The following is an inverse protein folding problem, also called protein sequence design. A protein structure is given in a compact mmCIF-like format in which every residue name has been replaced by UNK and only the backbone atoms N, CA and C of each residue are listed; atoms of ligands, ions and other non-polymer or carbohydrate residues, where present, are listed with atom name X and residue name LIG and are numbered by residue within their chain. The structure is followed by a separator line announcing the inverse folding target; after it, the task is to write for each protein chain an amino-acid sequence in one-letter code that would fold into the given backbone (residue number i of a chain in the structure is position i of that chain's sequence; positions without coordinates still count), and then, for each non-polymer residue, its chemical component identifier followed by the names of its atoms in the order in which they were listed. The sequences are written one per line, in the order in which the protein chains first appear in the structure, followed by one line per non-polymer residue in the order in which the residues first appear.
data_IF_976756584168
#
_entry.id   IF_976756584168
#
_cell.length_a   1.000
_cell.length_b   1.000
_cell.length_c   1.000
_cell.angle_alpha   90.00
_cell.angle_beta   90.00
_cell.angle_gamma   90.00
#
_symmetry.space_group_name_H-M   'P 1'
#
loop_
_entity.id
_entity.type
_entity.pdbx_description
1 polymer ?
#
# COMPACT_ATOMS: atom_id res chain seq x y z
N UNK A 1 -31.09 29.53 0.60
CA UNK A 1 -30.79 29.25 1.96
C UNK A 1 -29.01 28.39 2.86
N UNK A 2 -29.15 27.15 1.37
CA UNK A 2 -28.29 26.62 2.54
C UNK A 2 -26.55 26.82 2.23
N UNK A 3 -26.19 28.01 2.00
CA UNK A 3 -24.95 28.13 1.46
C UNK A 3 -24.20 28.65 2.62
N UNK A 4 -24.68 28.91 3.73
CA UNK A 4 -24.26 29.49 4.72
C UNK A 4 -23.71 28.06 5.91
N UNK A 5 -24.53 27.39 5.83
CA UNK A 5 -24.33 25.70 6.32
C UNK A 5 -23.65 25.04 5.45
N UNK A 6 -23.50 24.83 3.91
CA UNK A 6 -22.82 24.22 3.21
C UNK A 6 -20.99 24.49 3.33
N UNK A 7 -21.01 26.27 3.52
CA UNK A 7 -19.55 26.88 3.95
C UNK A 7 -18.95 26.49 5.29
N UNK A 8 -20.22 26.46 6.35
CA UNK A 8 -19.61 26.01 7.70
C UNK A 8 -19.26 24.59 7.87
N UNK A 9 -19.80 23.06 6.79
CA UNK A 9 -19.21 22.10 7.14
C UNK A 9 -17.95 21.99 6.40
N UNK A 10 -16.97 20.69 7.41
CA UNK A 10 -15.76 20.52 6.46
C UNK A 10 -15.99 19.47 5.68
N UNK A 11 -17.18 18.95 4.93
CA UNK A 11 -17.15 18.89 3.76
C UNK A 11 -18.86 18.73 3.26
N UNK A 12 -18.79 19.28 2.12
CA UNK A 12 -20.10 19.87 1.68
C UNK A 12 -20.46 19.91 0.42
N UNK A 13 -21.62 19.31 -0.15
CA UNK A 13 -21.83 18.73 -1.35
C UNK A 13 -23.23 19.41 -1.96
N UNK A 14 -23.18 20.71 -2.89
CA UNK A 14 -24.14 20.75 -3.53
C UNK A 14 -24.86 20.32 -4.26
N UNK A 15 -26.14 20.44 -4.36
CA UNK A 15 -26.72 19.64 -5.54
C UNK A 15 -26.49 20.99 -6.82
N UNK A 16 -26.92 19.95 -7.93
CA UNK A 16 -27.10 21.07 -9.38
C UNK A 16 -28.49 21.90 -9.54
N UNK A 17 -29.18 21.34 -8.86
CA UNK A 17 -30.34 22.18 -8.74
C UNK A 17 -30.29 23.06 -7.84
N UNK A 18 -29.52 23.47 -7.01
CA UNK A 18 -29.38 24.20 -5.39
C UNK A 18 -28.98 25.84 -6.29
N UNK A 19 -28.63 26.35 -5.61
CA UNK A 19 -28.09 28.16 -5.49
C UNK A 19 -26.84 28.49 -6.40
N UNK A 20 -26.87 29.16 -7.02
CA UNK A 20 -25.34 29.51 -7.45
C UNK A 20 -24.03 29.75 -6.17
N UNK A 21 -24.73 30.17 -5.66
CA UNK A 21 -24.24 30.82 -3.94
C UNK A 21 -24.14 29.04 -3.10
N UNK A 22 -24.35 28.25 -3.19
CA UNK A 22 -24.59 26.90 -2.87
C UNK A 22 -23.52 26.27 -3.55
N UNK A 23 -23.54 26.06 -4.73
CA UNK A 23 -22.83 25.88 -5.83
C UNK A 23 -21.62 26.24 -5.54
N UNK A 24 -21.39 27.46 -5.42
CA UNK A 24 -20.11 27.97 -4.72
C UNK A 24 -19.65 28.18 -3.15
N UNK A 25 -20.30 27.76 -2.62
CA UNK A 25 -19.72 27.60 -0.96
C UNK A 25 -19.45 26.12 -0.94
N UNK A 26 -20.00 24.81 -1.94
CA UNK A 26 -20.01 23.21 -1.78
C UNK A 26 -18.39 23.14 -2.27
N UNK A 27 -17.83 22.26 -1.46
CA UNK A 27 -16.77 21.67 -1.96
C UNK A 27 -16.75 21.08 -3.52
N UNK A 28 -17.57 20.04 -3.50
CA UNK A 28 -18.47 19.12 -4.43
C UNK A 28 -19.93 19.33 -4.79
N UNK A 29 -19.94 19.26 -6.10
CA UNK A 29 -21.35 19.34 -6.65
C UNK A 29 -21.70 18.00 -7.62
N UNK A 30 -22.60 17.91 -6.42
CA UNK A 30 -23.77 16.22 -7.42
C UNK A 30 -24.46 16.70 -8.58
N UNK A 31 -24.29 16.44 -9.93
CA UNK A 31 -25.43 16.59 -11.12
C UNK A 31 -26.23 15.83 -10.78
N UNK A 32 -26.60 14.69 -10.23
CA UNK A 32 -27.57 14.06 -10.27
C UNK A 32 -28.81 14.69 -9.57
N UNK A 33 -28.69 15.58 -8.68
CA UNK A 33 -29.17 15.88 -7.34
C UNK A 33 -29.72 15.21 -6.46
N UNK A 34 -29.45 14.07 -5.95
CA UNK A 34 -29.54 12.83 -5.23
C UNK A 34 -28.90 13.08 -3.93
N UNK A 35 -29.37 12.77 -2.86
CA UNK A 35 -28.98 12.76 -1.04
C UNK A 35 -28.27 11.73 -1.10
N UNK A 36 -28.85 10.59 -1.61
CA UNK A 36 -28.02 9.25 -1.32
C UNK A 36 -27.05 9.10 -1.73
N UNK A 37 -26.36 10.02 -2.69
CA UNK A 37 -24.93 10.10 -3.28
C UNK A 37 -23.83 10.24 -1.98
N UNK A 38 -24.39 10.92 -1.37
CA UNK A 38 -23.55 10.94 0.30
C UNK A 38 -22.77 10.00 0.46
N UNK A 39 -24.00 9.03 1.17
CA UNK A 39 -23.08 7.69 1.22
C UNK A 39 -22.05 7.31 -0.05
N UNK A 40 -21.98 7.47 -0.98
CA UNK A 40 -21.22 6.69 -1.98
C UNK A 40 -20.15 7.62 -2.04
N UNK A 41 -20.35 9.05 -1.83
CA UNK A 41 -18.96 9.65 -1.72
C UNK A 41 -18.48 9.33 -0.94
N UNK A 42 -18.92 9.21 0.60
CA UNK A 42 -18.40 8.74 1.74
C UNK A 42 -17.57 7.29 1.69
N UNK A 43 -18.25 6.75 1.03
CA UNK A 43 -17.88 5.44 0.49
C UNK A 43 -16.47 5.24 -0.08
N UNK A 44 -16.58 6.19 -0.67
CA UNK A 44 -15.28 5.94 -2.12
C UNK A 44 -13.73 7.09 -1.38
N UNK A 45 -14.91 7.91 -0.35
CA UNK A 45 -13.54 8.51 0.05
C UNK A 45 -12.53 7.63 1.60
N UNK A 46 -13.48 7.16 2.31
CA UNK A 46 -13.05 5.47 3.22
C UNK A 46 -12.13 4.36 2.59
N UNK A 47 -12.65 3.84 0.97
CA UNK A 47 -11.70 3.23 0.34
C UNK A 47 -10.48 3.53 -0.34
N UNK A 48 -10.20 4.70 -0.60
CA UNK A 48 -9.17 5.56 -1.12
C UNK A 48 -8.12 5.49 0.16
N UNK A 49 -8.65 6.23 1.19
CA UNK A 49 -7.56 6.21 2.32
C UNK A 49 -7.70 4.81 2.97
N UNK A 50 -7.78 3.95 3.43
CA UNK A 50 -8.22 2.04 3.53
C UNK A 50 -7.14 1.82 2.56
N UNK A 51 -6.90 1.92 1.34
CA UNK A 51 -5.84 1.62 0.56
C UNK A 51 -5.18 2.21 0.26
N UNK A 52 -4.75 3.01 0.72
CA UNK A 52 -3.31 4.22 1.25
C UNK A 52 -2.83 3.53 2.13
N UNK A 53 -3.82 3.67 3.38
CA UNK A 53 -3.32 3.00 4.66
C UNK A 53 -2.57 1.15 4.55
N UNK A 54 -3.37 0.87 3.80
CA UNK A 54 -2.81 -0.78 3.66
C UNK A 54 -1.61 -1.25 2.46
N UNK A 55 -1.06 -0.06 1.74
CA UNK A 55 -0.49 -0.30 0.78
C UNK A 55 1.30 0.11 1.63
N UNK A 56 0.34 1.36 2.71
CA UNK A 56 1.91 2.15 3.49
C UNK A 56 2.31 1.14 4.14
N UNK A 57 1.08 0.42 5.13
CA UNK A 57 1.51 -0.84 5.78
C UNK A 57 2.16 -1.91 5.18
N UNK A 58 1.40 -2.62 4.10
CA UNK A 58 2.70 -3.59 3.24
C UNK A 58 4.14 -2.89 2.92
N UNK A 59 3.89 -1.84 2.44
CA UNK A 59 5.47 -1.30 1.82
C UNK A 59 6.50 -1.34 2.99
N UNK A 60 6.14 -0.60 4.18
CA UNK A 60 6.96 -0.32 5.47
C UNK A 60 7.30 -1.92 5.97
N UNK A 61 6.33 -2.91 5.98
CA UNK A 61 6.95 -4.44 6.08
C UNK A 61 7.50 -5.23 5.40
N UNK A 62 7.78 -5.16 4.10
CA UNK A 62 8.19 -5.07 2.93
C UNK A 62 10.02 -4.63 3.17
N UNK A 63 10.27 -3.51 3.46
CA UNK A 63 11.77 -3.30 3.89
C UNK A 63 12.37 -4.37 4.99
N UNK A 64 11.08 -4.73 6.01
CA UNK A 64 12.61 -5.58 6.93
C UNK A 64 13.23 -6.86 6.19
N UNK A 65 12.28 -7.29 5.22
CA UNK A 65 13.61 -8.51 4.00
C UNK A 65 14.08 -8.06 3.25
N UNK A 66 14.24 -6.76 2.96
CA UNK A 66 15.24 -6.08 2.20
C UNK A 66 16.18 -5.93 3.36
N UNK A 67 16.12 -5.35 3.93
CA UNK A 67 17.51 -4.99 4.79
C UNK A 67 17.82 -6.83 5.01
N UNK A 68 17.19 -7.72 5.53
CA UNK A 68 18.16 -8.91 5.47
C UNK A 68 18.84 -9.48 4.59
N UNK A 69 17.95 -9.28 3.37
CA UNK A 69 18.80 -9.81 2.12
C UNK A 69 20.16 -8.81 1.89
N UNK A 70 20.26 -6.84 1.45
CA UNK A 70 20.93 -6.80 1.43
C UNK A 70 22.00 -6.06 2.69
N UNK A 71 22.29 -6.02 3.57
CA UNK A 71 22.93 -5.69 4.95
C UNK A 71 24.08 -7.50 4.79
N UNK A 72 23.62 -8.55 4.91
CA UNK A 72 24.54 -8.88 4.88
C UNK A 72 25.17 -9.59 3.79
N UNK A 73 24.34 -9.12 2.52
CA UNK A 73 25.27 -9.28 1.33
C UNK A 73 26.27 -8.19 0.98
N UNK A 74 26.07 -6.90 1.25
CA UNK A 74 26.97 -5.07 1.40
C UNK A 74 27.82 -5.73 1.97
N UNK A 75 28.11 -6.26 3.54
CA UNK A 75 29.18 -6.04 4.23
C UNK A 75 29.90 -7.28 4.46
N UNK A 76 29.17 -8.73 4.32
CA UNK A 76 29.96 -9.69 4.62
C UNK A 76 31.43 -9.83 4.46
N UNK A 77 32.14 -9.34 2.90
CA UNK A 77 33.67 -9.06 2.41
C UNK A 77 34.39 -8.04 3.83
N UNK A 78 33.60 -7.16 4.92
CA UNK A 78 34.13 -6.40 5.30
C UNK A 78 33.94 -6.85 6.56
N UNK A 79 32.92 -7.53 6.85
CA UNK A 79 32.42 -8.10 8.42
C UNK A 79 31.73 -9.51 8.40
N UNK A 80 32.69 -10.33 8.37
CA UNK A 80 32.24 -12.29 7.97
C UNK A 80 31.14 -12.42 8.91
N UNK A 81 31.12 -11.68 9.78
CA UNK A 81 29.91 -12.02 11.06
C UNK A 81 28.71 -12.04 10.69
N UNK A 82 28.55 -10.43 9.82
CA UNK A 82 27.07 -10.08 9.25
C UNK A 82 26.77 -11.43 8.42
N UNK A 83 27.21 -12.04 7.85
CA UNK A 83 26.81 -13.56 7.16
C UNK A 83 25.95 -14.38 8.07
N UNK A 84 25.96 -14.54 8.93
CA UNK A 84 25.27 -14.88 10.20
C UNK A 84 23.44 -14.30 9.88
N UNK A 85 23.39 -13.29 9.53
CA UNK A 85 21.75 -12.52 9.30
C UNK A 85 21.42 -12.89 7.98
N UNK A 86 21.99 -13.44 7.08
CA UNK A 86 21.51 -13.81 6.07
C UNK A 86 20.72 -15.74 5.86
N UNK A 87 19.78 -14.77 6.69
CA UNK A 87 18.32 -15.94 7.36
C UNK A 87 17.73 -16.83 5.82
N UNK A 88 17.43 -16.07 4.64
CA UNK A 88 17.28 -16.79 3.16
C UNK A 88 18.47 -17.63 2.90
N UNK A 89 19.55 -17.59 3.29
CA UNK A 89 20.77 -18.26 2.45
C UNK A 89 20.53 -18.17 1.26
N UNK A 90 20.62 -16.71 1.00
CA UNK A 90 21.02 -16.14 -0.72
C UNK A 90 22.41 -16.91 -0.89
N UNK A 91 22.49 -17.37 -2.24
CA UNK A 91 23.66 -17.74 -2.92
C UNK A 91 24.71 -17.02 -3.20
N UNK A 92 24.76 -16.02 -3.47
CA UNK A 92 26.25 -14.78 -3.40
C UNK A 92 25.81 -13.50 -3.33
N UNK A 93 26.44 -12.47 -2.58
CA UNK A 93 26.60 -11.13 -2.14
C UNK A 93 26.07 -10.69 -3.46
N UNK A 94 26.06 -10.99 -4.87
CA UNK A 94 25.47 -10.37 -5.72
C UNK A 94 24.59 -10.14 -5.97
N UNK A 95 24.26 -11.95 -6.33
CA UNK A 95 23.08 -12.08 -6.52
C UNK A 95 21.85 -12.12 -5.46
N UNK A 96 22.14 -11.85 -4.32
CA UNK A 96 21.15 -11.43 -3.34
C UNK A 96 20.62 -9.86 -3.64
N UNK A 97 21.62 -8.68 -3.79
CA UNK A 97 21.18 -7.40 -4.30
C UNK A 97 20.78 -7.58 -5.31
N UNK A 98 20.72 -8.35 -6.48
CA UNK A 98 20.09 -7.92 -7.65
C UNK A 98 18.77 -8.89 -7.54
N UNK A 99 18.62 -9.67 -6.79
CA UNK A 99 17.26 -10.35 -6.42
C UNK A 99 16.49 -9.49 -5.60
N UNK A 100 16.85 -8.67 -4.56
CA UNK A 100 16.53 -7.73 -3.88
C UNK A 100 15.89 -6.10 -4.69
N UNK A 101 16.56 -6.09 -5.74
CA UNK A 101 16.20 -4.81 -6.65
C UNK A 101 15.40 -5.33 -7.51
N UNK A 102 15.70 -6.57 -8.27
CA UNK A 102 13.83 -7.47 -8.89
C UNK A 102 12.92 -7.43 -8.58
N UNK A 103 12.97 -7.73 -7.26
CA UNK A 103 11.54 -7.98 -5.87
C UNK A 103 11.41 -6.52 -6.28
N UNK A 104 11.96 -5.62 -5.98
CA UNK A 104 11.36 -4.10 -5.96
C UNK A 104 10.43 -3.54 -6.92
N UNK A 105 11.64 -4.11 -8.17
CA UNK A 105 10.67 -3.74 -9.58
C UNK A 105 9.34 -4.65 -9.37
N UNK A 106 9.18 -5.69 -9.35
CA UNK A 106 8.00 -6.53 -9.52
C UNK A 106 7.15 -6.05 -8.39
N UNK A 107 7.09 -6.17 -7.17
CA UNK A 107 6.24 -5.62 -6.81
C UNK A 107 5.55 -4.43 -6.45
N UNK A 108 6.03 -3.48 -7.46
CA UNK A 108 5.33 -2.41 -7.70
C UNK A 108 4.16 -2.60 -8.58
N UNK A 109 4.67 -3.57 -9.84
CA UNK A 109 3.56 -3.95 -10.84
C UNK A 109 2.37 -4.73 -10.45
N UNK A 110 3.13 -5.91 -9.47
CA UNK A 110 1.69 -6.37 -8.53
C UNK A 110 0.75 -5.39 -7.59
N UNK A 111 1.46 -4.58 -7.19
CA UNK A 111 0.74 -3.64 -6.51
C UNK A 111 -0.42 -2.73 -7.22
N UNK A 112 -0.01 -2.54 -8.67
CA UNK A 112 -0.86 -1.85 -9.33
C UNK A 112 -2.39 -1.94 -9.19
N UNK A 113 -2.91 -3.16 -9.29
CA UNK A 113 -4.14 -3.25 -9.38
C UNK A 113 -5.04 -3.23 -8.37
N UNK A 114 -4.10 -3.56 -7.12
CA UNK A 114 -4.64 -3.32 -5.77
C UNK A 114 -5.18 -1.66 -5.42
N UNK A 115 -4.45 -0.86 -6.25
CA UNK A 115 -4.20 0.66 -6.07
C UNK A 115 -5.37 0.95 -7.03
N UNK A 116 -5.46 0.57 -7.96
CA UNK A 116 -6.57 1.09 -8.58
C UNK A 116 -8.22 0.52 -8.77
N UNK A 117 -8.02 -0.97 -7.85
CA UNK A 117 -9.15 -1.43 -7.25
C UNK A 117 -9.80 -0.87 -6.14
N UNK A 118 -8.86 -0.61 -4.93
CA UNK A 118 -9.25 -0.16 -3.91
C UNK A 118 -9.17 -1.52 -2.84
N UNK A 119 -9.19 -1.37 -1.76
CA UNK A 119 -9.31 -2.20 -0.69
C UNK A 119 -11.17 -2.09 0.09
N UNK A 120 -11.43 -3.38 -0.40
CA UNK A 120 -13.49 -3.14 0.00
C UNK A 120 -13.35 -2.39 1.51
N UNK A 121 -13.84 -1.54 1.34
CA UNK A 121 -14.75 -0.86 2.76
C UNK A 121 -15.43 -1.89 3.54
N UNK A 122 -15.43 -2.48 4.72
CA UNK A 122 -16.31 -3.21 5.73
C UNK A 122 -16.61 -2.81 7.07
N UNK A 123 -17.81 -2.09 7.40
CA UNK A 123 -18.51 -1.45 8.26
C UNK A 123 -18.18 -2.13 9.53
N UNK A 124 -17.10 -2.24 10.29
CA UNK A 124 -16.30 -2.71 11.11
C UNK A 124 -15.99 -1.40 12.11
N UNK A 125 -15.33 -1.59 13.60
CA UNK A 125 -14.98 -1.01 14.18
C UNK A 125 -13.40 -0.81 14.01
N UNK A 126 -12.67 0.60 14.44
CA UNK A 126 -11.70 0.98 14.12
C UNK A 126 -10.47 -0.11 14.40
N UNK A 127 -10.92 -0.50 15.52
CA UNK A 127 -9.79 -1.66 16.39
C UNK A 127 -9.49 -2.76 15.31
N UNK A 128 -10.70 -3.17 15.17
CA UNK A 128 -10.75 -4.59 13.89
C UNK A 128 -10.27 -4.03 12.37
N UNK A 129 -10.16 -2.88 12.11
CA UNK A 129 -10.17 -2.26 10.58
C UNK A 129 -8.46 -2.70 10.72
N UNK A 130 -7.77 -1.91 12.03
CA UNK A 130 -6.44 -1.96 11.83
C UNK A 130 -5.95 -3.30 12.26
N UNK A 131 -6.35 -3.82 13.15
CA UNK A 131 -5.99 -5.17 13.24
C UNK A 131 -5.82 -6.07 12.19
N UNK A 132 -6.97 -6.18 11.26
CA UNK A 132 -7.20 -7.09 10.19
C UNK A 132 -6.23 -6.59 8.55
N UNK A 133 -5.98 -5.24 8.68
CA UNK A 133 -5.06 -4.80 7.85
C UNK A 133 -3.36 -5.12 8.44
N UNK A 134 -2.98 -4.67 9.70
CA UNK A 134 -1.55 -5.49 10.12
C UNK A 134 -1.71 -6.72 9.71
N UNK A 135 -2.84 -7.60 10.15
CA UNK A 135 -2.52 -8.85 9.62
C UNK A 135 -2.54 -9.18 8.08
N UNK A 136 -2.88 -8.62 7.19
CA UNK A 136 -3.31 -9.21 5.88
C UNK A 136 -2.27 -8.44 5.25
N UNK A 137 -2.07 -7.07 5.51
CA UNK A 137 -1.02 -6.45 4.85
C UNK A 137 0.04 -6.11 5.81
N UNK A 138 0.42 -6.60 6.77
CA UNK A 138 1.59 -6.30 7.21
C UNK A 138 2.05 -7.72 7.65
N UNK A 139 1.52 -8.80 7.58
CA UNK A 139 1.90 -10.14 7.39
C UNK A 139 2.49 -10.40 6.44
N UNK A 140 1.24 -9.88 5.41
CA UNK A 140 2.13 -10.17 3.77
C UNK A 140 2.94 -9.54 3.43
N UNK A 141 3.20 -8.63 3.80
CA UNK A 141 3.93 -7.10 3.44
C UNK A 141 5.46 -8.27 4.09
N UNK A 142 5.46 -8.74 5.17
CA UNK A 142 6.29 -9.05 5.98
C UNK A 142 6.73 -10.24 5.23
N UNK A 143 6.20 -11.55 4.87
CA UNK A 143 6.30 -12.74 4.46
C UNK A 143 6.84 -12.38 2.72
N UNK A 144 6.01 -12.30 2.22
CA UNK A 144 5.76 -11.92 0.65
C UNK A 144 7.22 -11.69 0.43
N UNK A 145 8.18 -10.61 0.63
CA UNK A 145 9.39 -10.47 -0.09
C UNK A 145 10.18 -12.03 0.19
N UNK A 146 10.00 -12.11 1.75
CA UNK A 146 11.50 -13.36 1.88
C UNK A 146 10.82 -14.52 0.81
N UNK A 147 9.89 -14.62 0.61
CA UNK A 147 9.82 -16.06 -0.05
C UNK A 147 9.85 -15.16 -1.69
N UNK A 148 9.39 -13.98 -2.35
CA UNK A 148 9.62 -13.28 -3.56
C UNK A 148 11.62 -13.37 -3.75
N UNK A 149 12.21 -12.48 -3.17
CA UNK A 149 13.54 -12.42 -3.09
C UNK A 149 14.25 -13.96 -2.63
N UNK A 150 13.41 -14.76 -2.27
CA UNK A 150 14.57 -16.34 -2.49
C UNK A 150 14.21 -17.01 -3.37
N UNK A 151 12.75 -17.16 -4.12
CA UNK A 151 12.50 -17.44 -5.63
C UNK A 151 13.56 -16.85 -6.49
N UNK A 152 13.76 -15.63 -6.66
CA UNK A 152 14.32 -14.91 -7.13
C UNK A 152 15.83 -15.16 -7.86
N UNK A 153 16.21 -15.48 -6.41
CA UNK A 153 17.61 -15.97 -6.10
C UNK A 153 18.13 -17.33 -6.97
N UNK A 154 17.52 -17.90 -6.69
CA UNK A 154 17.04 -19.25 -6.61
C UNK A 154 17.34 -19.62 -8.57
N UNK A 155 16.08 -18.83 -8.60
CA UNK A 155 15.91 -18.52 -10.33
C UNK A 155 17.33 -18.11 -11.31
N UNK A 156 18.00 -17.45 -10.96
CA UNK A 156 19.21 -16.63 -11.15
C UNK A 156 20.05 -17.58 -10.94
N UNK A 157 20.47 -18.53 -9.88
CA UNK A 157 21.18 -19.51 -9.88
C UNK A 157 21.56 -20.52 -10.80
N UNK A 158 19.77 -21.07 -10.88
CA UNK A 158 19.49 -21.88 -11.73
C UNK A 158 19.63 -21.66 -13.16
N UNK A 159 20.05 -20.15 -13.79
CA UNK A 159 20.25 -20.08 -14.64
C UNK A 159 21.25 -19.50 -15.24
N UNK A 160 22.34 -19.76 -14.34
CA UNK A 160 23.82 -19.45 -14.28
C UNK A 160 24.26 -18.42 -14.25
N UNK A 161 23.26 -17.42 -13.68
CA UNK A 161 23.32 -15.38 -14.27
C UNK A 161 23.85 -15.17 -12.40
N UNK A 162 24.16 -16.37 -11.43
CA UNK A 162 24.59 -16.02 -10.33
C UNK A 162 25.51 -17.04 -9.71
#
# INVERSE_FOLDING_TARGET
NDAPALAQADVAVAMNSGTQAAKEAGNMVDLDSNPTKLIEIVEIGKQLLITRGSLTTFSISNDVAKYFAIIPAAFVSTYPALGSLNFMRLATPQSAILSAVIFNALIIVALIPLALRGVPYRPVGAAQLLRDNLLIYGLGGLVAPFIGIKLIDLLLVALGLA
#
